data_IF_700102537042
#
_entry.id   IF_700102537042
#
_cell.length_a   1.000
_cell.length_b   1.000
_cell.length_c   1.000
_cell.angle_alpha   90.00
_cell.angle_beta   90.00
_cell.angle_gamma   90.00
#
_symmetry.space_group_name_H-M   'P 1'
#
loop_
_entity.id
_entity.type
_entity.pdbx_description
1 polymer ?
#
# COMPACT_ATOMS: atom_id res chain seq x y z
N UNK A 1 86.18 8.84 -135.61
CA UNK A 1 85.28 9.08 -136.81
C UNK A 1 84.23 8.54 -135.39
N UNK A 2 83.29 9.94 -135.67
CA UNK A 2 82.08 10.24 -135.34
C UNK A 2 82.13 10.10 -133.47
N UNK A 3 81.09 11.14 -132.66
CA UNK A 3 80.09 11.93 -133.02
C UNK A 3 80.73 13.49 -132.87
N UNK A 4 79.90 14.66 -133.33
CA UNK A 4 80.29 15.78 -133.22
C UNK A 4 80.87 16.46 -131.90
N UNK A 5 81.24 17.79 -131.60
CA UNK A 5 82.18 18.58 -129.96
C UNK A 5 80.73 18.61 -129.56
N UNK A 6 79.17 18.72 -129.98
CA UNK A 6 78.91 19.46 -128.60
C UNK A 6 78.15 18.13 -127.83
N UNK A 7 77.80 17.07 -128.33
CA UNK A 7 77.26 16.05 -127.59
C UNK A 7 77.92 15.02 -126.78
N UNK A 8 79.28 15.28 -127.03
CA UNK A 8 80.33 15.08 -125.90
C UNK A 8 80.79 15.52 -124.90
N UNK A 9 80.77 16.97 -125.26
CA UNK A 9 81.02 17.98 -124.30
C UNK A 9 79.61 17.63 -123.10
N UNK A 10 78.53 17.96 -123.80
CA UNK A 10 77.28 17.44 -123.16
C UNK A 10 77.29 16.83 -121.86
N UNK A 11 77.30 15.42 -122.84
CA UNK A 11 77.89 14.08 -121.61
C UNK A 11 78.85 14.39 -120.91
N UNK A 12 79.75 15.12 -120.43
CA UNK A 12 81.06 15.18 -119.70
C UNK A 12 80.42 15.82 -118.83
N UNK A 13 80.15 17.34 -118.88
CA UNK A 13 79.47 18.80 -118.24
C UNK A 13 78.64 17.45 -117.15
N UNK A 14 77.04 16.78 -117.67
CA UNK A 14 76.33 16.25 -117.15
C UNK A 14 77.01 14.75 -116.30
N UNK A 15 78.05 14.15 -116.97
CA UNK A 15 78.55 13.06 -115.81
C UNK A 15 79.91 13.89 -114.66
N UNK A 16 79.89 14.91 -114.40
CA UNK A 16 80.65 15.97 -113.36
C UNK A 16 79.55 16.71 -112.75
N UNK A 17 78.47 16.95 -113.02
CA UNK A 17 77.30 17.37 -112.37
C UNK A 17 76.71 16.50 -111.65
N UNK A 18 76.94 14.89 -112.10
CA UNK A 18 75.86 13.62 -111.96
C UNK A 18 76.72 13.32 -110.36
N UNK A 19 78.29 13.16 -110.74
CA UNK A 19 79.91 12.87 -109.71
C UNK A 19 79.31 13.72 -108.99
N UNK A 20 79.01 15.26 -108.56
CA UNK A 20 79.19 16.34 -107.85
C UNK A 20 77.77 16.07 -106.68
N UNK A 21 76.90 16.06 -107.43
CA UNK A 21 75.24 15.56 -107.04
C UNK A 21 75.19 14.23 -106.31
N UNK A 22 75.85 13.13 -106.82
CA UNK A 22 76.56 11.86 -105.97
C UNK A 22 77.24 11.99 -104.78
N UNK A 23 77.98 12.79 -104.94
CA UNK A 23 78.86 13.05 -103.86
C UNK A 23 78.28 13.95 -102.50
N UNK A 24 77.60 14.62 -103.01
CA UNK A 24 76.59 15.49 -102.36
C UNK A 24 75.63 14.31 -101.37
N UNK A 25 74.78 13.67 -102.54
CA UNK A 25 73.77 12.64 -101.98
C UNK A 25 74.83 11.79 -100.93
N UNK A 26 75.75 11.25 -101.48
CA UNK A 26 76.35 10.70 -100.54
C UNK A 26 76.87 10.91 -98.98
N UNK A 27 77.61 12.34 -99.08
CA UNK A 27 77.17 13.11 -97.98
C UNK A 27 75.78 13.38 -96.92
N UNK A 28 75.04 13.15 -97.58
CA UNK A 28 73.56 13.56 -97.34
C UNK A 28 73.27 12.49 -96.25
N UNK A 29 73.49 10.83 -97.66
CA UNK A 29 73.40 9.83 -96.60
C UNK A 29 74.07 9.81 -95.54
N UNK A 30 75.59 10.10 -95.57
CA UNK A 30 75.96 9.70 -94.32
C UNK A 30 76.20 10.04 -93.08
N UNK A 31 75.24 11.19 -93.04
CA UNK A 31 74.57 12.05 -92.32
C UNK A 31 73.54 11.68 -91.61
N UNK A 32 72.72 11.43 -92.43
CA UNK A 32 71.49 10.41 -91.96
C UNK A 32 71.27 9.39 -91.39
N UNK A 33 72.36 8.54 -91.58
CA UNK A 33 73.09 7.14 -90.97
C UNK A 33 73.44 7.18 -89.94
N UNK A 34 74.53 8.44 -89.60
CA UNK A 34 74.73 9.19 -88.22
C UNK A 34 74.03 9.46 -87.51
N UNK A 35 73.15 10.41 -87.92
CA UNK A 35 71.38 10.54 -87.42
C UNK A 35 70.80 9.46 -86.78
N UNK A 36 70.76 8.62 -87.73
CA UNK A 36 69.50 7.57 -88.06
C UNK A 36 70.44 6.54 -86.39
N UNK A 37 71.57 6.85 -86.18
CA UNK A 37 72.67 5.96 -85.44
C UNK A 37 72.40 6.70 -84.20
N UNK A 38 72.63 7.81 -84.11
CA UNK A 38 72.52 8.71 -82.86
C UNK A 38 70.74 8.75 -82.81
N UNK A 39 69.77 8.65 -82.58
CA UNK A 39 68.41 8.10 -82.66
C UNK A 39 68.27 7.10 -82.13
N UNK A 40 68.70 5.85 -82.96
CA UNK A 40 68.55 5.00 -82.07
C UNK A 40 69.18 4.18 -81.23
N UNK A 41 70.37 5.32 -80.76
CA UNK A 41 71.28 4.75 -79.38
C UNK A 41 70.59 5.63 -78.34
N UNK A 42 70.04 6.91 -78.61
CA UNK A 42 69.11 7.48 -77.61
C UNK A 42 67.48 7.29 -77.37
N UNK A 43 67.27 6.30 -78.36
CA UNK A 43 66.21 5.18 -78.23
C UNK A 43 66.47 4.15 -77.18
N UNK A 44 67.65 3.64 -77.23
CA UNK A 44 68.48 2.90 -76.86
C UNK A 44 68.72 3.44 -74.89
N UNK A 45 69.37 4.03 -74.74
CA UNK A 45 69.36 4.80 -73.33
C UNK A 45 68.29 5.37 -72.92
N UNK A 46 67.54 5.97 -73.88
CA UNK A 46 66.21 6.08 -73.09
C UNK A 46 65.05 5.10 -72.46
N UNK A 47 65.11 3.63 -72.97
CA UNK A 47 64.42 2.27 -73.01
C UNK A 47 65.55 1.95 -71.49
N UNK A 48 66.44 2.54 -71.24
CA UNK A 48 67.75 1.92 -69.80
C UNK A 48 66.89 3.24 -69.10
N UNK A 49 67.07 4.22 -69.49
CA UNK A 49 66.60 5.40 -68.30
C UNK A 49 65.35 4.83 -67.86
N UNK A 50 64.25 4.68 -68.74
CA UNK A 50 62.73 4.25 -68.36
C UNK A 50 62.60 2.95 -67.37
N UNK A 51 63.66 2.13 -67.63
CA UNK A 51 63.90 0.66 -66.83
C UNK A 51 64.54 1.10 -65.46
N UNK A 52 65.49 1.41 -65.39
CA UNK A 52 66.11 2.53 -64.38
C UNK A 52 65.28 3.30 -63.48
N UNK A 53 64.09 4.18 -64.44
CA UNK A 53 63.65 4.95 -63.86
C UNK A 53 62.56 3.64 -62.88
N UNK A 54 61.67 3.23 -63.45
CA UNK A 54 60.84 1.63 -63.35
C UNK A 54 61.49 1.18 -61.81
N UNK A 55 62.34 0.77 -62.14
CA UNK A 55 62.96 0.05 -61.00
C UNK A 55 63.23 0.95 -59.79
N UNK A 56 63.50 2.21 -59.93
CA UNK A 56 64.14 3.28 -58.60
C UNK A 56 62.32 3.47 -58.40
N UNK A 57 61.19 3.72 -58.99
CA UNK A 57 60.05 4.07 -58.38
C UNK A 57 59.70 3.10 -57.98
N UNK A 58 59.54 1.47 -58.38
CA UNK A 58 59.53 -0.13 -57.81
C UNK A 58 59.97 0.29 -56.46
N UNK A 59 61.13 0.09 -56.43
CA UNK A 59 62.13 0.32 -54.80
C UNK A 59 61.52 1.59 -53.96
N UNK A 60 61.34 2.42 -54.55
CA UNK A 60 60.45 3.53 -53.65
C UNK A 60 58.99 3.12 -53.26
N UNK A 61 57.90 3.12 -54.31
CA UNK A 61 56.78 2.45 -54.06
C UNK A 61 56.07 0.99 -53.47
N UNK A 62 56.76 0.29 -53.34
CA UNK A 62 57.47 -1.23 -53.05
C UNK A 62 57.09 -0.97 -50.90
N UNK A 63 57.49 -0.44 -50.05
CA UNK A 63 58.00 0.06 -48.82
C UNK A 63 56.56 0.97 -48.75
N UNK A 64 55.75 1.75 -49.52
CA UNK A 64 54.70 2.64 -49.38
C UNK A 64 53.72 1.27 -49.65
N UNK A 65 53.46 0.57 -50.81
CA UNK A 65 52.59 -0.30 -51.00
C UNK A 65 52.66 -1.68 -49.39
N UNK A 66 53.67 -1.93 -49.29
CA UNK A 66 53.40 -2.76 -48.16
C UNK A 66 52.91 -2.41 -46.54
N UNK A 67 53.57 -0.76 -46.38
CA UNK A 67 53.04 -0.40 -45.44
C UNK A 67 51.22 -0.41 -45.34
N UNK A 68 50.48 0.56 -46.80
CA UNK A 68 49.55 0.69 -47.02
C UNK A 68 48.91 -0.67 -46.72
N UNK A 69 49.02 -1.90 -47.04
CA UNK A 69 48.32 -3.33 -46.94
C UNK A 69 48.73 -3.06 -45.24
N UNK A 70 49.18 -3.18 -44.62
CA UNK A 70 50.17 -3.50 -43.14
C UNK A 70 48.53 -2.59 -42.45
N UNK A 71 48.68 -1.36 -42.84
CA UNK A 71 47.68 -0.54 -42.32
C UNK A 71 46.02 -1.00 -42.66
N UNK A 72 45.91 -1.50 -43.81
CA UNK A 72 44.91 -1.89 -44.35
C UNK A 72 44.23 -3.15 -44.00
N UNK A 73 45.47 -4.06 -43.70
CA UNK A 73 45.07 -5.43 -42.88
C UNK A 73 45.07 -5.04 -41.46
N UNK A 74 45.57 -4.11 -40.56
CA UNK A 74 44.97 -3.57 -39.36
C UNK A 74 44.12 -3.40 -38.96
N UNK A 75 43.09 -2.23 -39.97
CA UNK A 75 41.64 -1.76 -40.17
C UNK A 75 41.13 -3.11 -40.26
N UNK A 76 41.29 -3.61 -41.08
CA UNK A 76 40.24 -5.05 -41.17
C UNK A 76 40.02 -5.93 -40.22
N UNK A 77 41.22 -6.31 -39.44
CA UNK A 77 41.11 -7.22 -38.09
C UNK A 77 40.60 -6.59 -36.93
N UNK A 78 40.81 -4.63 -36.93
CA UNK A 78 40.11 -4.14 -35.81
C UNK A 78 38.33 -4.16 -36.04
N UNK A 79 37.92 -3.58 -37.40
CA UNK A 79 36.67 -3.93 -37.57
C UNK A 79 36.19 -5.45 -37.55
N UNK A 80 36.49 -6.12 -37.83
CA UNK A 80 36.56 -8.02 -37.58
C UNK A 80 36.27 -7.89 -36.59
N UNK A 81 37.18 -7.47 -35.35
CA UNK A 81 37.13 -8.00 -33.70
C UNK A 81 35.99 -7.03 -33.45
N UNK A 82 35.65 -6.29 -33.52
CA UNK A 82 34.20 -4.87 -33.70
C UNK A 82 33.09 -5.81 -33.60
N UNK A 83 33.11 -6.17 -34.32
CA UNK A 83 31.88 -6.94 -35.46
C UNK A 83 31.96 -8.37 -35.02
N UNK A 84 33.06 -9.25 -35.03
CA UNK A 84 32.77 -10.74 -33.91
C UNK A 84 32.67 -10.29 -32.58
N UNK A 85 32.41 -9.16 -31.92
CA UNK A 85 32.13 -8.83 -30.15
C UNK A 85 30.71 -8.33 -30.64
N UNK A 86 30.12 -7.85 -31.30
CA UNK A 86 28.51 -7.34 -31.66
C UNK A 86 28.18 -8.68 -32.34
N UNK A 87 28.32 -9.29 -32.72
CA UNK A 87 27.86 -10.64 -33.27
C UNK A 87 27.44 -11.51 -31.86
N UNK A 88 28.82 -11.69 -31.01
CA UNK A 88 28.62 -12.02 -29.54
C UNK A 88 27.90 -11.70 -29.09
N UNK A 89 27.64 -10.29 -28.60
CA UNK A 89 26.99 -9.56 -27.48
C UNK A 89 25.59 -9.76 -28.08
N UNK A 90 25.59 -9.49 -29.28
CA UNK A 90 23.94 -9.64 -29.56
C UNK A 90 22.92 -11.10 -29.49
N UNK A 91 23.72 -12.20 -29.63
CA UNK A 91 23.66 -13.53 -29.51
C UNK A 91 23.44 -13.75 -28.16
N UNK A 92 24.35 -13.08 -27.15
CA UNK A 92 24.26 -13.38 -26.26
C UNK A 92 22.50 -12.38 -25.15
N UNK A 93 22.54 -11.18 -26.15
CA UNK A 93 21.85 -10.56 -25.81
C UNK A 93 20.32 -11.01 -25.88
N UNK A 94 20.02 -12.04 -26.90
CA UNK A 94 19.03 -13.42 -27.68
C UNK A 94 19.10 -14.20 -26.77
N UNK A 95 20.14 -14.51 -25.87
CA UNK A 95 20.09 -15.92 -25.13
C UNK A 95 19.01 -15.31 -24.15
N UNK A 96 19.03 -14.25 -23.50
CA UNK A 96 19.15 -13.86 -22.02
C UNK A 96 17.36 -13.23 -22.37
N UNK A 97 16.94 -12.56 -24.06
CA UNK A 97 15.55 -12.35 -23.96
C UNK A 97 14.97 -13.65 -24.39
N UNK A 98 15.58 -14.67 -24.44
CA UNK A 98 14.74 -15.65 -24.78
C UNK A 98 14.86 -16.49 -23.33
N UNK A 99 15.36 -16.72 -22.32
CA UNK A 99 15.36 -17.25 -21.25
C UNK A 99 14.48 -16.17 -20.11
N UNK A 100 14.17 -14.94 -20.59
CA UNK A 100 13.37 -14.46 -20.01
C UNK A 100 11.72 -14.86 -20.75
N UNK A 101 11.79 -14.67 -21.99
CA UNK A 101 10.48 -14.93 -22.78
C UNK A 101 9.67 -16.08 -22.46
N UNK A 102 10.97 -17.28 -22.15
CA UNK A 102 10.28 -18.50 -21.68
C UNK A 102 10.08 -18.51 -20.04
N UNK A 103 10.33 -17.67 -19.15
CA UNK A 103 10.21 -17.63 -17.65
C UNK A 103 8.94 -16.66 -17.21
N UNK A 104 9.10 -15.48 -18.52
CA UNK A 104 7.15 -15.35 -18.43
C UNK A 104 6.43 -16.17 -18.79
N UNK A 105 6.68 -17.21 -19.94
CA UNK A 105 5.23 -17.78 -20.11
C UNK A 105 5.20 -19.12 -19.14
N UNK A 106 6.34 -19.83 -18.77
CA UNK A 106 6.11 -20.64 -17.39
C UNK A 106 5.45 -19.85 -16.05
N UNK A 107 5.86 -18.62 -15.62
CA UNK A 107 5.03 -17.75 -15.14
C UNK A 107 3.72 -17.92 -15.30
N UNK A 108 3.37 -17.44 -16.41
CA UNK A 108 1.89 -17.32 -16.92
C UNK A 108 0.88 -18.57 -17.16
N UNK A 109 1.43 -19.64 -17.22
CA UNK A 109 0.52 -21.03 -16.99
C UNK A 109 0.40 -21.56 -15.57
N UNK A 110 2.00 -21.35 -14.41
CA UNK A 110 1.46 -21.79 -13.50
C UNK A 110 0.69 -21.10 -12.96
N UNK A 111 0.36 -19.62 -13.31
CA UNK A 111 -0.84 -18.63 -12.62
C UNK A 111 -2.22 -19.35 -13.15
N UNK A 112 -2.17 -19.56 -14.57
CA UNK A 112 -3.45 -20.21 -14.94
C UNK A 112 -3.96 -21.44 -14.72
N UNK A 113 -3.05 -22.17 -14.19
CA UNK A 113 -3.06 -23.58 -13.70
C UNK A 113 -3.47 -23.52 -12.04
N UNK A 114 -2.94 -22.34 -11.51
CA UNK A 114 -3.75 -22.50 -10.49
C UNK A 114 -4.87 -21.69 -9.86
N UNK A 115 -5.12 -20.87 -11.47
CA UNK A 115 -6.06 -20.17 -11.44
C UNK A 115 -7.72 -21.23 -11.88
N UNK A 116 -7.06 -22.26 -12.49
CA UNK A 116 -7.71 -23.39 -13.13
C UNK A 116 -8.21 -24.01 -11.77
N UNK A 117 -7.31 -24.78 -10.86
CA UNK A 117 -7.41 -25.59 -9.84
C UNK A 117 -8.29 -24.63 -8.59
N UNK A 118 -8.01 -23.59 -8.60
CA UNK A 118 -8.66 -22.87 -7.26
C UNK A 118 -11.22 -22.93 -8.18
N UNK A 119 -10.50 -22.75 -9.45
CA UNK A 119 -11.92 -22.97 -9.78
C UNK A 119 -12.65 -24.12 -9.76
N UNK A 120 -11.70 -25.08 -10.40
CA UNK A 120 -12.27 -26.58 -10.09
C UNK A 120 -13.15 -26.94 -8.27
N UNK A 121 -12.10 -26.12 -7.39
CA UNK A 121 -12.18 -26.75 -6.30
C UNK A 121 -13.84 -25.92 -5.59
N UNK A 122 -13.70 -24.42 -5.64
CA UNK A 122 -14.91 -23.63 -5.62
C UNK A 122 -16.06 -24.67 -6.77
N UNK A 123 -16.01 -25.12 -7.60
CA UNK A 123 -16.97 -25.74 -8.33
C UNK A 123 -17.39 -26.89 -7.75
N UNK A 124 -16.38 -27.81 -7.26
CA UNK A 124 -16.48 -28.97 -6.41
C UNK A 124 -17.19 -28.77 -5.05
N UNK A 125 -17.03 -27.71 -4.46
CA UNK A 125 -17.91 -27.36 -2.91
C UNK A 125 -18.91 -26.74 -3.17
N UNK A 126 -19.56 -26.02 -4.39
CA UNK A 126 -20.19 -25.83 -4.31
C UNK A 126 -21.52 -26.63 -4.93
N UNK A 127 -21.03 -27.79 -5.79
CA UNK A 127 -21.53 -29.24 -6.12
C UNK A 127 -21.76 -29.48 -4.74
N UNK A 128 -21.20 -29.72 -3.69
CA UNK A 128 -21.00 -30.75 -2.69
C UNK A 128 -22.14 -30.07 -1.71
N UNK A 129 -21.91 -28.69 -1.75
CA UNK A 129 -23.28 -28.00 -1.04
C UNK A 129 -24.89 -27.74 -1.57
N UNK A 130 -24.93 -27.87 -2.85
CA UNK A 130 -25.96 -28.12 -3.86
C UNK A 130 -26.71 -29.41 -3.22
N UNK A 131 -25.48 -30.54 -3.79
CA UNK A 131 -26.34 -31.96 -3.25
C UNK A 131 -26.47 -32.30 -1.97
N UNK A 132 -25.81 -31.40 -0.92
CA UNK A 132 -26.14 -31.38 0.42
C UNK A 132 -27.47 -31.00 1.07
N UNK A 133 -27.63 -29.52 0.30
CA UNK A 133 -29.27 -28.73 0.50
C UNK A 133 -30.18 -29.03 -0.34
N UNK A 134 -30.10 -30.15 -1.87
CA UNK A 134 -30.90 -31.05 -2.29
C UNK A 134 -31.70 -31.89 -1.03
N UNK A 135 -30.57 -32.59 -0.86
CA UNK A 135 -30.85 -33.52 -0.02
C UNK A 135 -31.46 -33.46 1.56
N UNK A 136 -30.85 -32.35 2.41
CA UNK A 136 -31.72 -31.69 3.53
C UNK A 136 -33.76 -31.30 2.67
N UNK A 137 -33.48 -30.64 1.60
CA UNK A 137 -34.67 -29.91 1.61
C UNK A 137 -35.69 -31.50 1.11
N UNK A 138 -35.14 -32.02 0.59
CA UNK A 138 -35.75 -33.84 -0.19
C UNK A 138 -36.63 -34.12 1.56
N UNK A 139 -35.33 -34.35 2.51
CA UNK A 139 -35.55 -35.08 3.80
C UNK A 139 -36.62 -34.57 4.48
N UNK A 140 -36.65 -33.35 4.24
CA UNK A 140 -38.00 -32.09 4.99
C UNK A 140 -39.40 -32.63 4.45
N UNK A 141 -39.17 -32.70 3.28
CA UNK A 141 -40.13 -32.44 2.44
C UNK A 141 -40.68 -33.99 2.99
N UNK A 142 -39.91 -35.32 3.08
CA UNK A 142 -40.54 -36.28 3.31
C UNK A 142 -41.24 -36.17 4.90
N UNK A 143 -40.37 -35.74 5.87
CA UNK A 143 -40.84 -36.11 7.24
C UNK A 143 -41.86 -34.90 7.29
N UNK A 144 -42.34 -33.87 6.84
CA UNK A 144 -43.25 -33.22 6.74
C UNK A 144 -44.69 -33.94 6.60
N UNK A 145 -44.59 -34.66 4.93
CA UNK A 145 -45.63 -35.41 4.49
C UNK A 145 -45.71 -36.72 5.46
N UNK A 146 -44.52 -37.26 5.95
CA UNK A 146 -45.17 -38.57 6.77
C UNK A 146 -45.74 -38.22 7.95
N UNK A 147 -45.77 -36.44 8.49
CA UNK A 147 -46.36 -36.02 9.97
C UNK A 147 -47.41 -35.54 9.04
N UNK A 148 -47.96 -34.76 7.66
CA UNK A 148 -49.29 -34.70 7.40
C UNK A 148 -49.90 -35.83 7.44
N UNK A 149 -49.71 -36.77 6.47
CA UNK A 149 -50.35 -38.31 6.89
C UNK A 149 -50.75 -38.68 8.20
N UNK A 150 -49.24 -38.58 9.04
CA UNK A 150 -50.04 -39.54 10.28
C UNK A 150 -50.95 -38.62 11.41
N UNK A 151 -50.74 -37.29 10.79
CA UNK A 151 -52.23 -36.42 11.41
C UNK A 151 -53.48 -36.52 11.15
N UNK A 152 -53.56 -36.84 9.68
CA UNK A 152 -54.56 -36.63 8.81
C UNK A 152 -55.09 -37.80 9.06
N UNK A 153 -54.32 -39.54 9.78
CA UNK A 153 -54.50 -40.73 9.55
C UNK A 153 -55.47 -40.72 11.08
N UNK A 154 -54.43 -39.81 12.00
CA UNK A 154 -55.15 -39.62 13.37
C UNK A 154 -56.45 -38.61 13.56
N UNK A 155 -56.49 -38.08 12.94
CA UNK A 155 -58.02 -36.69 12.59
C UNK A 155 -58.77 -37.87 11.73
N UNK A 156 -58.55 -38.60 11.09
CA UNK A 156 -59.98 -39.38 10.15
C UNK A 156 -60.27 -40.57 11.66
N UNK A 157 -59.15 -41.77 12.10
CA UNK A 157 -59.76 -42.59 13.08
C UNK A 157 -60.44 -41.75 14.23
N UNK A 158 -60.33 -40.42 14.73
CA UNK A 158 -61.09 -39.83 15.34
C UNK A 158 -62.23 -39.28 14.82
N UNK A 159 -62.65 -39.09 13.97
CA UNK A 159 -63.84 -38.67 13.30
C UNK A 159 -65.05 -40.06 13.17
N UNK A 160 -63.94 -41.21 12.67
CA UNK A 160 -64.32 -42.25 12.55
C UNK A 160 -65.40 -42.94 14.11
N UNK A 161 -64.34 -43.07 15.02
CA UNK A 161 -64.48 -43.08 16.43
C UNK A 161 -66.05 -42.21 16.52
N UNK A 162 -66.19 -41.00 16.58
CA UNK A 162 -66.63 -40.20 16.91
C UNK A 162 -68.58 -40.46 16.08
N UNK A 163 -68.48 -40.70 14.73
CA UNK A 163 -69.32 -41.30 13.71
C UNK A 163 -70.28 -42.19 14.78
N UNK A 164 -69.01 -43.31 14.76
CA UNK A 164 -69.15 -45.33 15.44
C UNK A 164 -70.25 -44.87 17.04
N UNK A 165 -69.48 -43.95 17.38
CA UNK A 165 -70.32 -43.74 18.66
C UNK A 165 -71.90 -42.77 18.50
N UNK A 166 -71.76 -41.57 17.63
CA UNK A 166 -73.05 -41.33 17.06
C UNK A 166 -74.28 -42.10 16.26
N UNK A 167 -73.34 -43.20 15.94
CA UNK A 167 -74.52 -43.94 15.22
C UNK A 167 -75.07 -45.15 16.32
N UNK A 168 -74.26 -45.25 17.17
CA UNK A 168 -74.71 -46.82 18.40
C UNK A 168 -75.29 -45.80 19.12
N UNK A 169 -75.82 -44.66 19.49
CA UNK A 169 -76.20 -43.78 20.65
C UNK A 169 -77.72 -43.56 19.85
N UNK A 170 -77.74 -43.25 18.83
CA UNK A 170 -78.80 -43.16 17.57
C UNK A 170 -79.52 -43.95 17.64
N UNK A 171 -78.54 -45.90 17.14
CA UNK A 171 -79.50 -46.62 16.95
C UNK A 171 -80.37 -47.36 18.29
N UNK A 172 -79.68 -47.47 19.37
CA UNK A 172 -79.86 -47.93 20.65
C UNK A 172 -81.18 -46.96 21.07
N UNK A 173 -81.39 -45.41 20.36
CA UNK A 173 -81.88 -44.75 21.02
C UNK A 173 -83.40 -44.96 20.18
N UNK A 174 -83.22 -45.59 18.74
CA UNK A 174 -84.24 -45.60 17.67
C UNK A 174 -84.80 -46.97 18.54
N UNK A 175 -83.51 -48.05 18.42
CA UNK A 175 -83.99 -49.15 19.47
C UNK A 175 -85.06 -49.31 20.57
N UNK A 176 -84.44 -48.41 21.62
CA UNK A 176 -85.29 -48.18 22.77
C UNK A 176 -86.84 -47.63 22.40
N UNK A 177 -86.41 -46.22 21.69
CA UNK A 177 -88.16 -45.26 21.59
C UNK A 177 -89.08 -46.42 20.35
N UNK A 178 -88.31 -47.77 19.33
CA UNK A 178 -89.45 -48.55 19.12
C UNK A 178 -89.62 -49.63 20.02
N UNK A 179 -88.91 -50.16 20.87
CA UNK A 179 -89.96 -50.81 21.72
C UNK A 179 -90.64 -50.29 22.60
N UNK A 180 -90.40 -49.27 23.00
CA UNK A 180 -91.49 -48.15 23.78
C UNK A 180 -93.08 -48.28 22.69
N UNK A 181 -92.82 -47.87 21.75
CA UNK A 181 -93.84 -47.54 21.14
C UNK A 181 -94.35 -48.98 20.57
N UNK A 182 -93.79 -50.07 20.16
CA UNK A 182 -93.96 -51.08 19.88
C UNK A 182 -95.04 -51.70 21.20
N UNK A 183 -94.55 -51.77 22.43
CA UNK A 183 -95.38 -51.97 23.73
C UNK A 183 -96.50 -50.67 23.66
N UNK A 184 -96.60 -49.57 23.55
CA UNK A 184 -97.57 -48.91 23.48
C UNK A 184 -98.61 -49.41 22.27
N UNK A 185 -97.98 -49.54 21.16
CA UNK A 185 -98.63 -50.29 19.79
C UNK A 185 -99.00 -50.92 19.91
N UNK A 186 -98.56 -51.94 20.96
CA UNK A 186 -99.04 -53.53 20.89
C UNK A 186 -100.54 -53.43 22.03
N UNK A 187 -100.60 -52.40 22.85
CA UNK A 187 -101.47 -52.23 23.96
C UNK A 187 -102.90 -51.87 23.03
N UNK A 188 -102.28 -50.55 21.83
CA UNK A 188 -103.47 -50.16 21.25
C UNK A 188 -103.73 -50.88 20.33
N UNK A 189 -102.33 -51.60 19.51
CA UNK A 189 -102.81 -52.72 18.81
C UNK A 189 -103.46 -53.99 18.99
N UNK A 190 -103.54 -53.92 20.18
CA UNK A 190 -104.39 -55.31 20.58
C UNK A 190 -105.88 -54.79 20.61
N UNK A 191 -105.85 -53.27 21.30
CA UNK A 191 -107.26 -52.62 21.29
C UNK A 191 -107.77 -52.72 19.68
N UNK A 192 -106.72 -51.85 18.86
CA UNK A 192 -107.28 -51.69 17.80
C UNK A 192 -107.06 -53.15 16.53
N UNK A 193 -106.65 -54.38 16.81
CA UNK A 193 -106.82 -55.53 16.11
C UNK A 193 -107.92 -56.31 16.19
N UNK A 194 -108.93 -55.59 17.43
CA UNK A 194 -110.26 -57.03 17.73
C UNK A 194 -110.80 -55.82 16.82
N UNK A 195 -110.79 -54.68 17.17
CA UNK A 195 -111.47 -53.53 16.24
C UNK A 195 -110.69 -53.39 14.42
N UNK A 196 -109.74 -53.73 14.42
CA UNK A 196 -109.43 -53.90 12.90
C UNK A 196 -108.98 -54.91 12.16
N UNK A 197 -109.23 -56.20 12.50
CA UNK A 197 -109.34 -57.21 12.02
C UNK A 197 -110.44 -57.67 11.39
N UNK A 198 -111.50 -56.98 12.32
CA UNK A 198 -112.54 -56.62 11.35
C UNK A 198 -113.06 -55.68 10.63
N UNK A 199 -112.58 -54.66 10.71
CA UNK A 199 -112.66 -53.62 10.19
C UNK A 199 -111.36 -53.46 8.41
N UNK A 200 -110.39 -54.57 9.02
CA UNK A 200 -109.62 -54.80 8.22
C UNK A 200 -109.86 -55.71 7.18
N UNK A 201 -110.58 -56.81 7.32
CA UNK A 201 -111.20 -58.20 7.10
C UNK A 201 -112.07 -57.28 5.75
N UNK A 202 -112.78 -56.35 6.09
CA UNK A 202 -113.79 -55.40 5.49
C UNK A 202 -113.33 -54.62 4.21
N UNK A 203 -112.34 -53.52 4.78
CA UNK A 203 -111.10 -52.97 4.02
C UNK A 203 -110.19 -53.31 3.38
N UNK A 204 -109.58 -54.54 3.84
CA UNK A 204 -109.24 -55.15 3.02
C UNK A 204 -109.17 -55.76 1.74
N UNK A 205 -110.94 -56.51 2.22
CA UNK A 205 -111.53 -57.03 0.69
C UNK A 205 -111.72 -55.49 -0.08
N UNK A 206 -112.28 -54.94 0.31
CA UNK A 206 -112.34 -53.58 -0.27
C UNK A 206 -111.27 -52.84 -0.96
N UNK A 207 -109.56 -52.72 0.08
CA UNK A 207 -108.71 -52.15 -0.53
C UNK A 207 -107.81 -52.99 -1.52
N UNK A 208 -108.07 -54.28 -1.60
CA UNK A 208 -107.39 -55.42 -2.13
C UNK A 208 -107.79 -55.43 -3.75
N UNK A 209 -109.21 -54.80 -3.92
CA UNK A 209 -109.92 -55.02 -4.56
C UNK A 209 -109.33 -53.70 -5.34
N UNK A 210 -109.77 -52.46 -4.95
CA UNK A 210 -109.26 -50.96 -5.37
C UNK A 210 -107.38 -50.85 -5.50
N UNK A 211 -107.04 -52.15 -5.13
CA UNK A 211 -105.42 -51.94 -5.30
C UNK A 211 -105.26 -52.68 -6.52
N UNK A 212 -105.77 -53.61 -6.45
CA UNK A 212 -105.45 -54.59 -7.85
C UNK A 212 -106.06 -53.45 -9.08
N UNK A 213 -106.87 -52.41 -8.77
CA UNK A 213 -107.31 -51.75 -9.92
C UNK A 213 -106.31 -51.06 -10.01
N UNK A 214 -106.08 -50.14 -8.96
CA UNK A 214 -104.86 -48.90 -9.08
C UNK A 214 -103.41 -49.75 -9.48
N UNK A 215 -103.34 -50.62 -8.95
CA UNK A 215 -102.14 -51.82 -9.52
C UNK A 215 -102.72 -51.41 -10.98
N UNK A 216 -103.66 -52.40 -11.77
CA UNK A 216 -103.64 -52.24 -13.05
C UNK A 216 -103.22 -50.83 -13.53
N UNK A 217 -103.73 -49.95 -13.30
CA UNK A 217 -103.80 -48.93 -14.37
C UNK A 217 -102.42 -48.48 -13.76
N UNK A 218 -101.50 -48.02 -12.82
CA UNK A 218 -100.08 -48.16 -12.54
C UNK A 218 -98.90 -49.22 -13.20
N UNK A 219 -99.26 -50.00 -14.01
CA UNK A 219 -99.07 -51.47 -14.35
C UNK A 219 -99.02 -50.72 -15.48
N UNK A 220 -100.04 -50.19 -16.25
CA UNK A 220 -100.46 -49.96 -17.48
C UNK A 220 -99.44 -48.21 -17.44
N UNK A 221 -99.47 -47.59 -16.62
CA UNK A 221 -99.23 -46.23 -16.97
C UNK A 221 -97.81 -46.22 -16.90
N UNK A 222 -96.65 -47.41 -15.85
CA UNK A 222 -95.75 -47.84 -15.79
C UNK A 222 -94.59 -48.52 -17.26
N UNK A 223 -96.06 -48.92 -17.47
CA UNK A 223 -95.48 -49.95 -19.09
C UNK A 223 -95.68 -48.80 -20.45
N UNK A 224 -96.68 -48.37 -20.44
CA UNK A 224 -97.10 -47.03 -21.40
C UNK A 224 -95.91 -45.85 -21.48
N UNK A 225 -95.49 -45.65 -19.92
CA UNK A 225 -94.62 -44.56 -20.02
C UNK A 225 -92.94 -45.04 -19.68
N UNK A 226 -92.42 -46.56 -19.77
CA UNK A 226 -90.90 -47.04 -19.74
C UNK A 226 -90.68 -46.69 -20.92
N UNK A 227 -90.57 -47.05 -22.00
CA UNK A 227 -89.98 -46.06 -23.45
C UNK A 227 -89.98 -44.75 -23.27
N UNK A 228 -90.54 -44.08 -23.01
CA UNK A 228 -90.20 -42.75 -22.94
C UNK A 228 -89.71 -42.04 -21.55
N UNK A 229 -89.72 -43.13 -20.35
CA UNK A 229 -89.19 -43.02 -19.40
C UNK A 229 -87.38 -43.05 -19.43
N UNK A 230 -87.32 -44.16 -20.24
CA UNK A 230 -85.75 -44.83 -20.87
C UNK A 230 -85.11 -43.31 -21.99
N UNK A 231 -86.02 -43.13 -22.61
CA UNK A 231 -85.82 -41.98 -23.50
C UNK A 231 -85.53 -41.05 -23.21
N UNK A 232 -85.85 -40.41 -22.24
CA UNK A 232 -85.37 -39.30 -21.08
C UNK A 232 -84.14 -39.38 -20.77
N UNK A 233 -84.23 -40.74 -20.04
CA UNK A 233 -82.68 -41.15 -19.16
C UNK A 233 -81.80 -41.17 -20.21
N UNK A 234 -82.08 -41.61 -21.04
CA UNK A 234 -80.95 -41.69 -22.31
C UNK A 234 -80.44 -40.27 -22.73
N UNK A 235 -81.50 -39.01 -23.16
CA UNK A 235 -80.73 -37.87 -23.21
C UNK A 235 -80.84 -36.97 -22.08
N UNK A 236 -80.62 -36.84 -20.82
CA UNK A 236 -80.40 -37.09 -19.66
C UNK A 236 -78.66 -36.66 -19.67
N UNK A 237 -78.67 -38.03 -19.69
CA UNK A 237 -77.01 -38.87 -19.69
C UNK A 237 -76.25 -37.93 -20.90
N UNK A 238 -76.79 -37.94 -22.07
CA UNK A 238 -75.85 -36.94 -22.95
C UNK A 238 -75.93 -35.35 -22.80
N UNK A 239 -76.63 -34.69 -21.98
CA UNK A 239 -77.01 -33.57 -22.06
C UNK A 239 -75.99 -33.02 -20.21
N UNK A 240 -76.15 -33.72 -19.37
CA UNK A 240 -75.12 -34.06 -18.19
C UNK A 240 -73.80 -34.03 -18.76
N UNK A 241 -73.30 -34.58 -19.99
CA UNK A 241 -71.77 -35.56 -20.60
C UNK A 241 -71.60 -34.38 -21.24
N UNK A 242 -72.04 -33.44 -21.85
CA UNK A 242 -72.10 -32.25 -23.03
C UNK A 242 -72.06 -31.25 -21.39
N UNK A 243 -73.22 -31.05 -20.45
CA UNK A 243 -72.66 -29.97 -19.82
C UNK A 243 -70.96 -29.76 -18.98
N UNK A 244 -70.75 -31.42 -18.43
CA UNK A 244 -69.40 -31.49 -18.28
C UNK A 244 -68.50 -30.95 -19.33
N UNK A 245 -68.55 -31.27 -20.55
CA UNK A 245 -67.82 -30.89 -21.60
C UNK A 245 -67.84 -29.29 -21.50
N UNK A 246 -68.69 -28.59 -21.62
CA UNK A 246 -68.69 -27.26 -21.36
C UNK A 246 -68.29 -26.48 -20.16
N UNK A 247 -68.56 -27.13 -19.09
CA UNK A 247 -67.94 -26.82 -17.78
C UNK A 247 -66.20 -27.06 -18.19
N UNK A 248 -65.57 -28.11 -18.57
CA UNK A 248 -64.25 -28.38 -18.58
C UNK A 248 -63.93 -26.96 -19.75
N UNK A 249 -64.51 -26.84 -20.78
CA UNK A 249 -64.12 -25.73 -21.74
C UNK A 249 -63.94 -24.54 -21.08
N UNK A 250 -65.00 -24.08 -20.43
CA UNK A 250 -65.12 -22.83 -19.48
C UNK A 250 -63.99 -22.71 -18.90
N UNK A 251 -63.40 -23.93 -18.07
CA UNK A 251 -62.09 -23.67 -16.94
C UNK A 251 -60.71 -23.31 -17.68
N UNK A 252 -60.95 -24.12 -18.62
CA UNK A 252 -59.58 -23.51 -19.87
C UNK A 252 -59.33 -22.57 -20.66
N UNK A 253 -60.63 -21.60 -21.16
CA UNK A 253 -60.60 -20.84 -21.34
C UNK A 253 -60.71 -19.67 -20.54
N UNK A 254 -61.37 -20.06 -19.29
CA UNK A 254 -60.68 -18.76 -18.00
C UNK A 254 -59.33 -18.83 -17.64
N UNK A 255 -58.57 -19.88 -17.69
CA UNK A 255 -56.84 -20.70 -17.64
C UNK A 255 -56.58 -19.79 -18.63
N UNK A 256 -56.52 -19.46 -19.65
CA UNK A 256 -55.77 -19.17 -20.74
C UNK A 256 -56.18 -17.52 -20.77
N UNK A 257 -57.30 -16.66 -20.75
CA UNK A 257 -57.92 -15.48 -20.35
C UNK A 257 -57.11 -14.76 -19.48
N UNK A 258 -56.65 -15.73 -18.15
CA UNK A 258 -56.09 -15.29 -17.31
C UNK A 258 -54.23 -15.50 -17.55
N UNK A 259 -53.67 -16.44 -17.93
CA UNK A 259 -52.80 -15.63 -18.49
C UNK A 259 -52.22 -15.08 -20.00
N UNK A 260 -53.49 -14.75 -20.74
CA UNK A 260 -53.37 -13.53 -21.75
C UNK A 260 -53.18 -12.57 -21.45
N UNK A 261 -53.91 -12.16 -19.80
CA UNK A 261 -54.00 -10.61 -18.77
C UNK A 261 -52.73 -10.69 -18.27
N UNK A 262 -52.21 -11.78 -17.50
CA UNK A 262 -50.94 -11.52 -17.24
C UNK A 262 -49.42 -11.30 -18.17
N UNK A 263 -49.54 -12.15 -19.67
CA UNK A 263 -48.74 -11.33 -20.68
C UNK A 263 -48.68 -10.50 -20.82
N UNK A 264 -50.35 -9.85 -20.87
CA UNK A 264 -50.91 -8.25 -21.98
C UNK A 264 -50.02 -7.07 -20.55
N UNK A 265 -50.16 -7.79 -19.15
CA UNK A 265 -49.84 -7.00 -17.96
C UNK A 265 -48.04 -6.70 -17.93
N UNK A 266 -47.25 -7.93 -18.24
CA UNK A 266 -45.97 -8.04 -18.34
C UNK A 266 -45.58 -6.77 -19.63
N UNK A 267 -46.23 -7.36 -20.98
CA UNK A 267 -45.87 -6.48 -22.20
C UNK A 267 -45.82 -5.25 -21.78
N UNK A 268 -47.27 -4.69 -21.28
CA UNK A 268 -46.60 -3.20 -20.77
C UNK A 268 -45.88 -3.07 -19.57
N UNK A 269 -45.56 -3.34 -19.03
CA UNK A 269 -44.66 -3.34 -17.65
C UNK A 269 -43.12 -3.15 -18.48
N UNK A 270 -42.77 -3.95 -19.42
CA UNK A 270 -41.68 -4.08 -20.29
C UNK A 270 -41.87 -2.42 -21.16
N UNK A 271 -42.83 -2.49 -22.13
CA UNK A 271 -42.95 -1.03 -23.25
C UNK A 271 -43.34 0.14 -22.20
N UNK A 272 -44.10 0.16 -20.71
CA UNK A 272 -44.15 1.32 -19.98
C UNK A 272 -42.37 1.78 -19.52
N UNK A 273 -41.39 1.12 -19.70
CA UNK A 273 -39.92 0.92 -19.46
C UNK A 273 -39.51 0.84 -18.37
N UNK A 274 -40.85 0.42 -17.32
CA UNK A 274 -40.50 0.59 -15.60
C UNK A 274 -38.98 -0.86 -15.38
N UNK A 275 -39.15 -1.74 -15.84
CA UNK A 275 -38.14 -2.85 -16.15
C UNK A 275 -36.82 -2.15 -16.23
N UNK A 276 -36.70 -1.25 -17.26
CA UNK A 276 -35.43 -0.65 -17.87
C UNK A 276 -35.08 0.69 -17.01
N UNK A 277 -36.21 1.14 -16.38
CA UNK A 277 -36.13 2.30 -15.00
C UNK A 277 -34.93 2.12 -13.76
N UNK A 278 -35.08 0.66 -13.76
CA UNK A 278 -34.49 -0.10 -12.23
C UNK A 278 -32.84 -0.11 -12.11
N UNK A 279 -32.48 -0.61 -13.72
CA UNK A 279 -31.50 -0.46 -14.62
C UNK A 279 -30.58 1.27 -14.75
N UNK A 280 -31.81 1.79 -15.20
CA UNK A 280 -30.61 3.23 -14.67
C UNK A 280 -30.68 3.98 -14.05
N UNK A 281 -31.50 3.85 -12.56
CA UNK A 281 -31.44 4.29 -11.71
C UNK A 281 -30.20 3.51 -11.03
N UNK A 282 -29.96 2.46 -11.24
CA UNK A 282 -28.57 1.94 -10.68
C UNK A 282 -27.81 2.52 -11.25
N UNK A 283 -28.06 2.14 -12.35
CA UNK A 283 -26.40 2.94 -13.18
C UNK A 283 -26.05 4.56 -12.81
N UNK A 284 -27.29 5.20 -12.64
CA UNK A 284 -27.33 6.59 -11.81
C UNK A 284 -26.44 7.12 -10.46
N UNK A 285 -26.56 5.76 -9.63
CA UNK A 285 -25.99 5.71 -8.37
C UNK A 285 -25.29 5.57 -7.99
N UNK A 286 -24.54 4.38 -8.55
CA UNK A 286 -23.09 4.14 -9.79
C UNK A 286 -22.06 5.72 -9.63
N UNK A 287 -22.91 6.06 -10.81
CA UNK A 287 -22.07 6.96 -11.21
C UNK A 287 -21.72 7.93 -10.45
N UNK A 288 -22.60 8.39 -9.67
CA UNK A 288 -22.97 9.63 -8.19
C UNK A 288 -21.98 9.18 -7.35
N UNK A 289 -22.03 7.60 -6.96
CA UNK A 289 -21.14 6.82 -6.19
C UNK A 289 -19.10 7.60 -7.11
N UNK A 290 -19.20 7.07 -7.63
CA UNK A 290 -18.30 7.44 -8.27
C UNK A 290 -17.39 8.91 -8.20
N UNK A 291 -18.41 9.60 -8.99
CA UNK A 291 -18.18 10.95 -8.75
C UNK A 291 -17.84 11.71 -7.37
N UNK A 292 -18.73 11.17 -6.44
CA UNK A 292 -18.23 11.71 -4.74
C UNK A 292 -17.20 11.29 -4.56
N UNK A 293 -16.62 9.71 -4.51
CA UNK A 293 -15.12 9.39 -4.56
C UNK A 293 -14.11 9.70 -5.24
N UNK A 294 -14.05 10.40 -6.33
CA UNK A 294 -13.14 10.89 -6.85
C UNK A 294 -13.08 12.60 -6.60
N UNK A 295 -14.50 13.15 -6.12
CA UNK A 295 -14.10 14.70 -5.14
C UNK A 295 -13.44 14.11 -4.12
N UNK A 296 -14.16 13.15 -3.36
CA UNK A 296 -13.14 13.23 -2.09
C UNK A 296 -11.81 12.66 -1.87
N UNK A 297 -11.30 11.83 -3.04
CA UNK A 297 -9.56 12.10 -3.14
C UNK A 297 -8.89 12.89 -3.72
N UNK A 298 -9.86 13.91 -4.63
CA UNK A 298 -9.20 15.53 -4.81
C UNK A 298 -9.37 16.07 -4.08
N UNK A 299 -10.34 16.69 -2.60
CA UNK A 299 -10.05 16.96 -1.86
C UNK A 299 -9.30 16.66 -0.82
N UNK A 300 -9.14 15.36 -0.37
CA UNK A 300 -8.56 14.89 0.28
C UNK A 300 -6.69 14.81 0.32
N UNK A 301 -6.57 14.86 -1.03
CA UNK A 301 -4.86 15.35 -1.56
C UNK A 301 -4.85 16.80 -1.37
N UNK A 302 -5.59 17.89 -1.62
CA UNK A 302 -5.71 19.13 -0.96
C UNK A 302 -5.31 19.24 0.30
N UNK A 303 -5.97 18.66 1.24
CA UNK A 303 -6.03 18.74 2.99
C UNK A 303 -4.70 18.23 2.99
N UNK A 304 -4.21 16.82 3.00
CA UNK A 304 -3.30 16.39 3.06
C UNK A 304 -1.79 17.39 3.01
N UNK A 305 -1.73 17.90 1.69
CA UNK A 305 -1.04 18.73 1.40
C UNK A 305 -0.92 20.22 2.39
N UNK A 306 -2.02 20.56 2.74
CA UNK A 306 -2.00 21.55 3.78
C UNK A 306 -1.68 20.79 5.66
N UNK A 307 -1.97 19.70 5.76
CA UNK A 307 -1.64 19.13 7.14
C UNK A 307 -0.12 18.77 6.87
N UNK A 308 0.40 18.64 5.78
CA UNK A 308 1.72 18.21 5.70
C UNK A 308 2.71 19.64 6.07
N UNK A 309 2.04 20.71 5.35
CA UNK A 309 2.97 21.67 5.09
C UNK A 309 3.10 22.21 7.02
N UNK A 310 1.83 22.70 7.62
CA UNK A 310 1.73 22.76 8.96
C UNK A 310 2.71 22.00 9.89
N UNK A 311 2.81 20.76 9.33
CA UNK A 311 3.25 19.63 10.11
C UNK A 311 4.95 20.62 9.96
N UNK A 312 5.43 20.38 8.59
CA UNK A 312 6.66 20.44 8.27
C UNK A 312 6.80 21.98 9.14
N UNK A 313 6.02 22.89 8.92
CA UNK A 313 6.48 24.06 9.90
C UNK A 313 6.41 23.94 11.24
N UNK A 314 5.65 23.44 11.93
CA UNK A 314 5.59 23.61 13.21
C UNK A 314 6.89 22.23 13.57
N UNK A 315 7.16 21.36 13.09
CA UNK A 315 8.50 20.73 13.50
C UNK A 315 9.50 21.53 13.53
N UNK A 316 9.92 22.55 12.20
CA UNK A 316 11.13 23.23 12.48
C UNK A 316 11.12 24.43 13.75
N UNK A 317 10.19 25.01 13.61
CA UNK A 317 9.90 26.02 14.13
C UNK A 317 9.99 25.11 16.26
N UNK A 318 9.85 24.08 16.49
CA UNK A 318 9.92 23.48 17.42
C UNK A 318 11.92 23.06 17.26
N UNK A 319 12.18 22.87 16.48
CA UNK A 319 13.60 22.33 16.19
C UNK A 319 14.43 23.72 16.56
N UNK A 320 14.25 24.99 15.60
CA UNK A 320 14.73 26.02 16.18
C UNK A 320 15.26 26.52 17.62
N UNK A 321 13.76 25.87 17.89
CA UNK A 321 13.93 27.00 19.39
C UNK A 321 14.13 25.82 20.78
N UNK A 322 14.59 24.55 20.13
CA UNK A 322 15.50 23.48 20.72
C UNK A 322 16.63 23.86 21.15
N UNK A 323 17.22 24.35 19.42
CA UNK A 323 18.74 24.41 19.33
C UNK A 323 18.77 25.80 19.78
N UNK A 324 17.96 26.73 19.93
CA UNK A 324 18.06 28.04 20.48
C UNK A 324 18.72 28.02 22.39
N UNK A 325 17.73 27.01 22.64
CA UNK A 325 17.84 26.11 24.11
C UNK A 325 19.01 25.43 24.50
N UNK A 326 19.59 24.38 23.78
CA UNK A 326 20.56 23.87 23.53
C UNK A 326 22.12 24.76 23.61
N UNK A 327 21.64 25.97 22.86
CA UNK A 327 23.14 26.86 22.63
C UNK A 327 22.83 27.61 23.69
N UNK A 328 22.17 28.46 24.44
CA UNK A 328 22.23 28.87 25.70
C UNK A 328 22.50 27.99 26.86
N UNK A 329 22.09 26.62 26.77
CA UNK A 329 22.69 25.57 28.01
C UNK A 329 24.14 25.74 27.85
N UNK A 330 24.74 25.39 26.61
CA UNK A 330 26.18 24.97 26.32
C UNK A 330 27.15 26.35 26.51
N UNK A 331 26.67 27.61 26.43
CA UNK A 331 26.98 28.54 26.92
C UNK A 331 27.00 29.07 28.58
N UNK A 332 26.14 28.46 29.49
CA UNK A 332 26.00 28.37 30.49
C UNK A 332 27.35 27.27 31.34
N UNK A 333 26.89 26.05 30.38
CA UNK A 333 28.02 25.35 31.40
C UNK A 333 29.29 25.13 30.51
N UNK A 334 29.44 26.23 29.60
CA UNK A 334 31.30 26.49 29.28
C UNK A 334 31.37 27.81 30.48
N UNK A 335 30.92 28.37 30.41
CA UNK A 335 30.80 29.55 31.39
C UNK A 335 30.79 28.99 33.18
N UNK A 336 30.08 28.41 33.21
CA UNK A 336 30.37 27.40 34.71
C UNK A 336 31.55 26.71 34.87
N UNK A 337 31.84 25.94 33.54
CA UNK A 337 33.62 24.99 33.40
C UNK A 337 35.02 25.84 33.53
N UNK A 338 34.51 27.46 33.07
CA UNK A 338 35.44 28.68 33.25
C UNK A 338 35.53 29.23 34.52
N UNK A 339 33.96 29.61 35.38
CA UNK A 339 34.14 29.82 36.52
C UNK A 339 35.03 28.93 37.50
N UNK A 340 34.97 27.87 37.32
CA UNK A 340 35.21 26.47 38.60
C UNK A 340 36.63 26.43 38.50
N UNK A 341 37.29 26.85 37.55
CA UNK A 341 38.70 27.14 37.36
C UNK A 341 39.40 27.90 38.25
N UNK A 342 38.54 28.99 38.79
CA UNK A 342 39.39 29.66 39.94
C UNK A 342 38.66 29.70 41.49
N UNK A 343 37.43 28.66 41.26
CA UNK A 343 37.55 27.69 42.84
C UNK A 343 38.40 27.30 43.20
N UNK A 344 38.46 27.39 44.45
CA UNK A 344 39.58 26.79 45.58
C UNK A 344 38.72 25.07 45.52
N UNK A 345 39.89 24.37 45.92
CA UNK A 345 39.80 22.66 46.00
C UNK A 345 38.56 23.02 47.06
N UNK A 346 38.88 23.48 48.38
CA UNK A 346 37.89 23.42 49.30
C UNK A 346 36.37 23.70 48.68
N UNK A 347 36.05 24.65 48.03
CA UNK A 347 34.54 24.96 47.18
C UNK A 347 34.30 24.03 46.36
N UNK A 348 35.54 23.67 45.18
CA UNK A 348 35.11 22.09 44.22
C UNK A 348 34.38 21.06 45.08
N UNK A 349 35.38 20.58 46.05
CA UNK A 349 34.66 19.87 46.70
C UNK A 349 33.29 19.74 47.49
N UNK A 350 33.19 21.05 48.05
CA UNK A 350 32.00 21.45 49.05
C UNK A 350 31.61 22.93 48.65
N UNK A 351 30.51 23.13 47.71
CA UNK A 351 30.45 24.14 46.81
C UNK A 351 29.26 24.77 47.42
N UNK A 352 28.39 24.28 48.14
CA UNK A 352 27.36 25.01 49.34
C UNK A 352 27.34 24.50 50.55
N UNK A 353 28.85 24.56 50.91
CA UNK A 353 29.45 24.76 52.79
C UNK A 353 28.91 23.26 53.30
N UNK A 354 29.67 22.87 54.21
CA UNK A 354 29.51 21.82 55.45
C UNK A 354 28.27 21.99 56.45
N UNK A 355 27.51 22.93 56.25
CA UNK A 355 26.46 23.75 57.56
C UNK A 355 25.72 24.13 56.45
N UNK A 356 24.39 23.09 56.10
CA UNK A 356 22.91 22.99 56.50
C UNK A 356 22.50 21.87 56.01
N UNK A 357 21.66 21.25 57.03
CA UNK A 357 20.98 20.30 57.01
C UNK A 357 19.80 20.37 55.83
N UNK A 358 19.82 20.29 54.91
CA UNK A 358 18.41 20.02 54.01
C UNK A 358 18.18 18.75 54.30
N UNK A 359 17.06 18.91 54.99
CA UNK A 359 16.08 17.99 55.49
C UNK A 359 15.47 17.53 53.79
N UNK A 360 15.76 16.76 52.76
CA UNK A 360 15.04 16.02 51.83
C UNK A 360 13.48 15.82 51.74
N UNK A 361 12.95 16.84 52.86
CA UNK A 361 11.83 16.82 53.06
C UNK A 361 10.91 17.94 53.20
N UNK A 362 11.34 19.02 52.37
CA UNK A 362 10.01 19.91 51.96
C UNK A 362 9.75 19.07 50.62
N UNK A 363 8.62 18.22 50.31
CA UNK A 363 7.65 17.85 49.37
C UNK A 363 7.79 18.85 48.28
N UNK A 364 7.62 18.40 47.21
CA UNK A 364 6.79 19.05 45.66
C UNK A 364 5.44 19.36 46.45
N UNK A 365 5.26 20.45 46.77
CA UNK A 365 4.12 21.22 47.32
C UNK A 365 3.58 21.90 45.80
N UNK A 366 2.96 20.80 45.17
CA UNK A 366 2.33 21.56 43.50
C UNK A 366 2.16 22.72 44.02
N UNK A 367 3.05 23.91 43.17
CA UNK A 367 2.99 25.24 43.25
C UNK A 367 1.75 25.57 42.10
N UNK A 368 0.89 24.29 42.00
CA UNK A 368 -0.29 24.53 41.03
C UNK A 368 -1.87 24.56 42.08
N UNK A 369 -1.57 24.99 43.40
CA UNK A 369 -2.85 24.93 43.68
C UNK A 369 -2.71 25.89 44.91
N UNK A 370 -2.39 27.03 44.72
CA UNK A 370 -2.33 28.62 45.12
C UNK A 370 -2.58 29.64 43.93
N UNK A 371 -3.63 29.29 43.16
CA UNK A 371 -4.00 29.82 42.01
C UNK A 371 -5.55 30.42 42.34
N UNK A 372 -5.28 31.08 43.66
CA UNK A 372 -6.94 31.71 44.40
C UNK A 372 -6.88 32.14 46.06
N UNK A 373 -6.05 33.63 45.59
CA UNK A 373 -5.80 34.48 46.55
C UNK A 373 -4.76 35.69 46.66
N UNK A 374 -4.99 36.61 46.21
CA UNK A 374 -4.39 37.89 46.54
C UNK A 374 -3.17 38.17 44.81
N UNK A 375 -4.01 38.83 44.31
CA UNK A 375 -3.83 39.20 43.12
C UNK A 375 -2.95 40.97 43.02
N UNK A 376 -1.62 40.72 44.34
CA UNK A 376 -1.50 41.86 44.40
C UNK A 376 0.22 41.49 45.04
N UNK A 377 0.86 40.82 44.37
CA UNK A 377 2.35 40.70 44.24
C UNK A 377 2.80 39.39 43.53
N UNK A 378 1.95 39.58 42.37
CA UNK A 378 2.61 38.78 40.88
C UNK A 378 3.89 38.79 40.92
N UNK A 379 4.74 39.90 40.45
CA UNK A 379 6.24 40.29 40.60
C UNK A 379 7.17 39.15 41.56
N UNK A 380 6.33 39.24 42.75
CA UNK A 380 7.43 39.03 43.48
C UNK A 380 7.14 37.22 43.72
N UNK A 381 6.18 36.70 43.88
CA UNK A 381 5.65 35.08 43.83
C UNK A 381 6.48 34.47 42.30
N UNK A 382 6.15 35.21 41.59
CA UNK A 382 6.94 35.38 40.15
C UNK A 382 8.77 35.15 40.17
N UNK A 383 9.76 36.12 40.70
CA UNK A 383 10.44 36.50 41.07
C UNK A 383 10.94 34.83 42.21
N UNK A 384 10.33 35.00 43.17
CA UNK A 384 10.51 33.48 44.02
C UNK A 384 10.57 32.27 43.58
N UNK A 385 9.49 31.65 42.22
CA UNK A 385 9.50 30.94 41.35
C UNK A 385 10.45 30.46 40.28
N UNK A 386 10.89 31.55 39.94
CA UNK A 386 12.13 32.02 38.82
C UNK A 386 13.14 31.85 39.80
N UNK A 387 13.57 31.98 41.27
CA UNK A 387 14.78 31.98 41.51
C UNK A 387 14.73 30.96 42.50
N UNK A 388 14.00 30.36 42.61
CA UNK A 388 13.86 29.31 43.78
C UNK A 388 15.12 28.17 43.70
N UNK A 389 15.57 27.89 41.99
CA UNK A 389 16.51 26.94 42.12
C UNK A 389 17.71 27.34 41.95
N UNK A 390 18.39 28.39 42.40
CA UNK A 390 19.32 29.12 42.30
C UNK A 390 19.96 30.04 43.52
N UNK A 391 19.38 29.37 44.90
CA UNK A 391 19.79 29.90 46.19
C UNK A 391 20.97 29.52 46.28
N UNK A 392 21.26 28.03 45.79
CA UNK A 392 22.62 27.77 46.19
C UNK A 392 23.60 28.10 45.83
N UNK A 393 23.28 28.26 44.32
CA UNK A 393 24.22 29.87 43.34
C UNK A 393 24.79 30.84 43.32
N UNK A 394 23.34 31.47 44.20
CA UNK A 394 23.80 32.82 45.09
C UNK A 394 24.07 32.53 46.41
N UNK A 395 24.23 31.87 47.33
CA UNK A 395 25.39 31.37 48.59
C UNK A 395 26.59 31.26 48.01
N UNK A 396 26.81 30.82 47.25
CA UNK A 396 28.27 30.48 46.40
C UNK A 396 28.99 31.71 46.46
N UNK A 397 27.82 32.45 45.44
CA UNK A 397 28.47 33.73 44.76
C UNK A 397 28.87 35.01 45.78
N UNK A 398 27.46 34.64 47.06
CA UNK A 398 27.72 35.48 48.30
C UNK A 398 29.22 35.15 49.01
N UNK A 399 29.90 33.74 49.34
CA UNK A 399 30.66 33.25 49.74
C UNK A 399 31.67 33.98 49.04
N UNK A 400 31.66 33.93 48.08
CA UNK A 400 33.24 34.52 47.14
C UNK A 400 33.33 36.10 47.21
N UNK A 401 32.53 36.33 47.27
CA UNK A 401 32.27 37.95 47.43
C UNK A 401 32.64 38.29 48.90
N UNK A 402 32.21 37.67 49.84
CA UNK A 402 32.77 37.88 51.29
C UNK A 402 34.42 37.53 51.36
N UNK A 403 34.72 36.60 51.00
CA UNK A 403 36.41 36.08 50.66
C UNK A 403 36.64 37.41 49.74
N UNK A 404 36.51 37.21 48.73
CA UNK A 404 37.12 38.63 48.10
C UNK A 404 37.44 39.95 49.02
N UNK A 405 36.34 40.31 49.72
CA UNK A 405 36.63 41.52 50.39
C UNK A 405 37.45 41.33 51.71
N UNK A 406 37.39 39.96 52.10
CA UNK A 406 38.15 39.78 52.92
C UNK A 406 40.05 39.71 52.46
N UNK A 407 40.04 39.74 51.67
CA UNK A 407 41.36 39.30 50.76
C UNK A 407 41.88 40.67 50.69
N UNK A 408 40.70 42.19 50.09
CA UNK A 408 41.29 43.71 50.06
C UNK A 408 41.01 44.30 51.12
N UNK A 409 40.51 44.25 51.96
CA UNK A 409 41.04 44.19 53.69
C UNK A 409 42.66 43.86 54.02
N UNK A 410 42.48 42.61 53.87
CA UNK A 410 44.38 42.33 54.50
C UNK A 410 44.97 42.47 53.46
N UNK A 411 45.21 43.08 52.17
CA UNK A 411 45.39 43.96 51.12
C UNK A 411 46.21 45.16 52.01
N UNK A 412 44.80 45.92 52.30
CA UNK A 412 44.82 47.37 52.49
C UNK A 412 45.48 47.63 54.13
N UNK A 413 45.68 46.20 54.60
CA UNK A 413 46.29 46.63 55.86
C UNK A 413 48.00 45.88 55.77
N UNK A 414 48.24 45.14 54.76
CA UNK A 414 49.48 44.68 54.13
C UNK A 414 50.26 46.49 53.90
N UNK A 415 49.54 46.83 53.18
CA UNK A 415 49.96 48.09 52.33
C UNK A 415 49.88 49.46 53.18
N UNK A 416 49.43 49.36 54.31
CA UNK A 416 49.44 50.13 55.65
C UNK A 416 50.67 49.82 56.33
N UNK A 417 50.95 48.65 56.67
CA UNK A 417 52.23 47.81 57.33
C UNK A 417 53.59 48.50 56.57
N UNK A 418 53.27 47.70 55.49
CA UNK A 418 54.45 48.16 54.80
C UNK A 418 54.68 49.02 54.28
N UNK A 419 53.97 50.52 54.02
CA UNK A 419 54.14 51.97 54.34
C UNK A 419 54.75 52.14 55.69
N UNK A 420 54.15 51.78 56.61
CA UNK A 420 54.85 52.04 57.90
C UNK A 420 56.33 51.17 58.24
N UNK A 421 56.81 50.56 57.86
CA UNK A 421 57.53 49.80 57.58
C UNK A 421 59.31 50.52 56.56
N UNK A 422 58.23 51.01 55.63
CA UNK A 422 58.98 51.96 54.47
C UNK A 422 59.81 53.09 55.40
N UNK A 423 58.50 53.58 55.79
CA UNK A 423 58.51 55.22 56.33
C UNK A 423 59.96 55.10 57.53
N UNK A 424 59.81 53.62 58.62
CA UNK A 424 60.43 52.87 59.66
C UNK A 424 62.10 52.88 58.68
N UNK A 425 62.24 52.55 57.77
CA UNK A 425 63.79 51.91 57.01
C UNK A 425 63.79 53.79 56.33
N UNK A 426 63.60 54.29 56.20
CA UNK A 426 63.42 55.73 55.82
C UNK A 426 64.21 56.80 57.05
N UNK A 427 62.92 56.52 58.12
CA UNK A 427 63.23 57.58 59.44
C UNK A 427 64.84 56.20 59.77
N UNK A 428 65.00 55.08 60.06
CA UNK A 428 66.46 54.63 60.05
C UNK A 428 67.22 55.05 59.17
N UNK A 429 67.25 55.15 58.17
CA UNK A 429 68.78 55.57 56.93
C UNK A 429 68.55 57.22 57.39
N UNK A 430 67.98 58.10 57.43
CA UNK A 430 67.91 59.54 58.16
C UNK A 430 68.59 59.76 59.38
N UNK A 431 68.27 59.04 60.52
CA UNK A 431 69.19 58.79 61.72
C UNK A 431 70.21 58.23 61.91
N UNK A 432 70.91 58.48 61.27
CA UNK A 432 72.70 57.78 61.34
C UNK A 432 72.65 57.84 62.89
N UNK A 433 71.98 57.05 63.76
CA UNK A 433 72.33 56.62 64.88
C UNK A 433 73.91 55.28 64.70
N UNK A 434 74.81 55.62 65.34
CA UNK A 434 75.88 54.77 65.54
C UNK A 434 75.83 53.87 66.11
N UNK A 435 76.14 52.28 66.17
CA UNK A 435 76.18 51.19 67.08
C UNK A 435 77.20 51.39 68.08
N UNK A 436 76.80 51.76 69.22
CA UNK A 436 77.93 51.50 70.47
C UNK A 436 77.48 50.27 71.14
N UNK A 437 78.50 49.27 71.37
CA UNK A 437 78.49 48.19 71.83
C UNK A 437 77.97 47.69 73.53
N UNK A 438 77.52 46.96 74.04
CA UNK A 438 77.13 46.16 74.93
C UNK A 438 75.89 46.82 75.75
N UNK A 439 74.81 46.00 75.40
CA UNK A 439 73.72 45.65 76.75
C UNK A 439 73.30 43.83 76.35
N UNK A 440 73.90 42.99 76.42
CA UNK A 440 73.61 41.89 76.30
C UNK A 440 72.50 41.64 77.70
N UNK A 441 71.07 41.44 77.92
CA UNK A 441 70.43 40.65 78.78
C UNK A 441 69.53 39.66 78.07
N UNK A 442 69.98 38.46 78.25
CA UNK A 442 69.95 37.10 78.62
C UNK A 442 68.75 36.76 80.04
N UNK A 443 67.91 36.82 80.05
CA UNK A 443 67.37 35.77 80.91
C UNK A 443 66.57 35.93 82.57
N UNK A 444 65.03 36.25 82.67
CA UNK A 444 64.78 35.12 83.70
C UNK A 444 64.32 36.06 84.78
N UNK A 445 62.68 35.94 85.27
CA UNK A 445 62.05 35.19 85.47
C UNK A 445 60.43 35.48 86.17
N UNK A 446 59.11 34.79 86.01
CA UNK A 446 58.45 34.50 86.22
C UNK A 446 57.40 35.61 87.61
N UNK A 447 56.07 35.80 87.66
CA UNK A 447 54.63 35.13 87.19
C UNK A 447 53.69 36.18 87.88
N UNK A 448 52.43 35.79 88.05
CA UNK A 448 51.24 35.45 86.86
C UNK A 448 50.10 36.66 87.22
N UNK A 449 49.22 36.29 86.30
CA UNK A 449 47.94 36.14 86.47
C UNK A 449 47.06 36.67 85.05
N UNK A 450 46.35 35.94 84.52
CA UNK A 450 44.93 36.13 83.70
C UNK A 450 44.65 37.62 83.26
N UNK A 451 44.36 37.37 82.07
CA UNK A 451 43.07 37.01 81.03
C UNK A 451 43.80 37.38 79.21
N UNK A 452 42.61 36.76 79.22
CA UNK A 452 42.56 36.72 77.64
C UNK A 452 41.87 37.89 76.65
N UNK A 453 42.40 38.54 75.53
CA UNK A 453 42.20 38.61 74.57
C UNK A 453 42.57 38.13 73.63
N UNK A 454 41.98 36.94 73.09
CA UNK A 454 42.03 36.40 71.71
C UNK A 454 42.33 37.25 70.18
N UNK A 455 43.33 37.94 70.29
CA UNK A 455 43.47 38.49 68.57
C UNK A 455 43.78 36.88 67.73
N UNK A 456 43.04 36.06 67.33
CA UNK A 456 43.18 35.42 66.45
C UNK A 456 43.11 36.19 65.23
N UNK A 457 43.77 36.56 64.72
CA UNK A 457 43.92 37.15 63.36
C UNK A 457 43.56 35.58 62.58
N UNK A 458 42.43 35.59 61.83
CA UNK A 458 42.19 34.87 60.93
C UNK A 458 43.34 34.72 59.76
N UNK A 459 44.85 34.17 60.01
CA UNK A 459 45.81 34.22 58.93
C UNK A 459 45.01 33.44 57.97
N UNK A 460 44.92 34.20 56.63
CA UNK A 460 44.44 33.21 55.43
C UNK A 460 45.84 31.80 55.18
N UNK A 461 45.53 30.88 55.40
CA UNK A 461 46.34 29.47 55.54
C UNK A 461 46.35 29.96 53.77
N UNK A 462 47.79 29.36 53.38
CA UNK A 462 47.79 28.93 51.88
C UNK A 462 47.31 27.76 51.11
N UNK A 463 46.81 28.45 50.09
CA UNK A 463 46.19 27.79 49.20
C UNK A 463 47.40 27.39 47.34
N UNK A 464 48.53 27.39 47.20
CA UNK A 464 49.27 26.83 46.45
C UNK A 464 48.57 26.91 45.07
N UNK A 465 49.32 27.86 44.16
CA UNK A 465 49.29 28.24 43.22
C UNK A 465 50.40 26.91 42.20
N UNK A 466 49.55 24.88 42.27
CA UNK A 466 50.71 24.16 41.14
C UNK A 466 50.54 24.88 39.77
N UNK A 467 51.43 25.06 39.26
CA UNK A 467 52.20 24.92 37.65
C UNK A 467 52.55 23.26 37.61
N UNK A 468 51.37 23.42 36.62
CA UNK A 468 51.73 21.64 36.17
C UNK A 468 51.45 21.90 35.02
N UNK A 469 52.85 21.89 34.04
CA UNK A 469 52.65 20.93 33.08
C UNK A 469 52.39 19.90 32.71
N UNK A 470 51.26 20.21 31.72
CA UNK A 470 51.44 18.80 31.26
C UNK A 470 50.99 18.35 29.36
N UNK A 471 51.58 18.02 28.98
CA UNK A 471 51.95 18.09 27.01
C UNK A 471 51.07 16.16 27.28
N UNK A 472 50.25 15.88 26.83
CA UNK A 472 49.96 14.66 25.64
C UNK A 472 48.63 14.39 25.12
N UNK A 473 48.42 15.06 23.64
CA UNK A 473 48.34 13.90 22.66
C UNK A 473 47.02 13.57 22.45
N UNK A 474 46.16 13.47 21.80
CA UNK A 474 45.28 12.75 20.68
C UNK A 474 45.12 11.76 20.82
N UNK A 475 43.36 11.48 20.19
CA UNK A 475 42.54 10.76 19.73
C UNK A 475 41.64 10.05 21.07
N UNK A 476 40.62 9.16 20.64
CA UNK A 476 39.53 9.23 19.54
C UNK A 476 38.38 8.76 20.13
N UNK A 477 37.26 9.20 18.68
CA UNK A 477 35.98 8.17 18.70
C UNK A 477 35.00 8.69 19.76
N UNK A 478 33.61 8.80 18.33
CA UNK A 478 32.55 8.69 18.81
C UNK A 478 31.64 10.40 19.18
N UNK A 479 31.12 11.30 17.88
CA UNK A 479 30.03 10.44 17.00
C UNK A 479 30.22 11.62 15.17
#
# INVERSE_FOLDING_TARGET
>A
MGLTKEEKKAKKEAKKLEKLQQEIEFRKQLKRDELAREIAAQALRRNELDKSWRAMMLKIKEPVFRQDIEVMWHVFERVFDKKDFLIKHTMRLMDIADDQFQRTVASFCDTIDRMINKFLIDLEDMSKENDRRTYDLLKRSEDETSNIMADHNAAETHLQLLLYHAYNTADTLAWTTRGENMVKADEERNKYTDERENLRSVLENIYNAMWEEYKAVLRAYVIGTAENQKAVRKLRRKENMMADIIDSQGKKIANSDGLLRRLRTELAAYESGTKQAVFRDRRNRHRDACYRLKNHMYNGVATDVKQLALLVKVSDDAVEWLEAAYKKVDRILRMAGLCRKFETQREKVLPYGSCIPHSPSQGMVNVRKQQQSDARDSLVLNAFTSTTGLTRLWHRISKAELTKRALLREKQLLEEENARILRRVEDFNENKIAVDPQKCICTKSSEPIQQRISNVHPVAIDGVIEMKKNKLNLQSLRS
#
